data_IF_072636808174
#
_entry.id   IF_072636808174
#
_cell.length_a   1.000
_cell.length_b   1.000
_cell.length_c   1.000
_cell.angle_alpha   90.00
_cell.angle_beta   90.00
_cell.angle_gamma   90.00
#
_symmetry.space_group_name_H-M   'P 1'
#
loop_
_entity.id
_entity.type
_entity.pdbx_description
1 polymer ?
#
# COMPACT_ATOMS: atom_id res chain seq x y z
N UNK A 1 -2.00 -99.22 -14.12
CA UNK A 1 -2.12 -97.63 -14.06
C UNK A 1 -1.74 -97.31 -12.76
N UNK A 2 -0.88 -96.65 -12.28
CA UNK A 2 -1.07 -95.90 -10.90
C UNK A 2 -2.21 -94.81 -11.13
N UNK A 3 -3.57 -94.58 -10.39
CA UNK A 3 -4.04 -93.45 -10.08
C UNK A 3 -3.39 -92.57 -9.49
N UNK A 4 -3.83 -91.72 -10.17
CA UNK A 4 -3.34 -90.52 -9.33
C UNK A 4 -4.65 -89.23 -9.22
N UNK A 5 -4.91 -89.23 -7.56
CA UNK A 5 -6.10 -88.26 -7.41
C UNK A 5 -5.64 -86.82 -8.23
N UNK A 6 -4.78 -85.99 -8.20
CA UNK A 6 -4.58 -84.87 -8.88
C UNK A 6 -3.65 -85.03 -10.11
N UNK A 7 -4.00 -85.90 -10.68
CA UNK A 7 -3.04 -86.28 -12.16
C UNK A 7 -1.69 -86.50 -12.10
N UNK A 8 -1.47 -86.58 -13.25
CA UNK A 8 -0.13 -87.29 -13.67
C UNK A 8 0.62 -86.39 -13.72
N UNK A 9 2.10 -86.52 -13.22
CA UNK A 9 3.27 -85.78 -13.53
C UNK A 9 3.94 -86.27 -14.38
N UNK A 10 4.27 -87.36 -14.42
CA UNK A 10 5.02 -87.86 -15.98
C UNK A 10 4.64 -89.54 -16.22
N UNK A 11 4.73 -89.45 -17.80
CA UNK A 11 3.85 -90.85 -18.49
C UNK A 11 5.32 -91.54 -19.41
N UNK A 12 4.67 -92.39 -18.91
CA UNK A 12 5.64 -93.26 -20.02
C UNK A 12 5.55 -93.27 -21.18
N UNK A 13 6.21 -93.88 -22.33
CA UNK A 13 6.35 -94.05 -23.47
C UNK A 13 5.12 -94.79 -24.22
N UNK A 14 4.32 -95.46 -23.02
CA UNK A 14 2.77 -96.32 -23.48
C UNK A 14 1.98 -95.25 -23.21
N UNK A 15 1.85 -93.85 -22.57
CA UNK A 15 1.12 -93.03 -22.07
C UNK A 15 0.29 -92.87 -20.26
N UNK A 16 0.89 -94.26 -19.64
CA UNK A 16 0.83 -94.83 -18.36
C UNK A 16 1.28 -93.51 -17.66
N UNK A 17 0.68 -93.69 -16.69
CA UNK A 17 0.87 -92.77 -15.72
C UNK A 17 2.19 -93.56 -14.39
N UNK A 18 3.65 -92.99 -14.27
CA UNK A 18 4.08 -93.35 -13.97
C UNK A 18 4.78 -92.47 -12.47
N UNK A 19 4.70 -91.45 -12.58
CA UNK A 19 4.41 -90.50 -11.43
C UNK A 19 3.42 -89.64 -11.19
N UNK A 20 2.58 -88.89 -10.02
CA UNK A 20 1.96 -88.57 -9.92
C UNK A 20 2.26 -87.43 -9.20
N UNK A 21 1.71 -85.96 -9.48
CA UNK A 21 1.87 -84.52 -9.12
C UNK A 21 1.71 -84.55 -7.14
N UNK A 22 2.63 -84.49 -6.54
CA UNK A 22 2.54 -84.11 -5.69
C UNK A 22 2.09 -82.46 -5.06
N UNK A 23 1.06 -82.55 -4.78
CA UNK A 23 0.32 -81.33 -4.80
C UNK A 23 -0.20 -80.65 -3.06
N UNK A 24 0.67 -79.67 -2.81
CA UNK A 24 0.61 -79.80 -1.18
C UNK A 24 -0.98 -78.87 -0.99
N UNK A 25 -1.60 -78.93 -0.19
CA UNK A 25 -3.09 -78.29 -0.15
C UNK A 25 -2.59 -76.60 0.17
N UNK A 26 -2.39 -75.39 -0.80
CA UNK A 26 -1.74 -74.32 -0.10
C UNK A 26 -2.35 -73.73 1.00
N UNK A 27 -1.59 -73.32 1.28
CA UNK A 27 -2.09 -72.30 2.72
C UNK A 27 -2.71 -70.67 2.03
N UNK A 28 -4.05 -70.27 3.34
CA UNK A 28 -4.19 -69.34 2.32
C UNK A 28 -3.56 -67.84 2.87
N UNK A 29 -3.66 -66.76 2.43
CA UNK A 29 -2.90 -65.43 1.99
C UNK A 29 -3.57 -65.11 3.65
N UNK A 30 -2.78 -64.38 4.32
CA UNK A 30 -3.62 -63.53 5.13
C UNK A 30 -3.30 -61.94 5.38
N UNK A 31 -3.90 -61.19 5.65
CA UNK A 31 -3.32 -59.17 5.54
C UNK A 31 -3.53 -58.71 4.53
N UNK A 32 -4.58 -59.51 3.61
CA UNK A 32 -4.78 -58.51 2.58
C UNK A 32 -5.80 -56.97 2.68
N UNK A 33 -5.02 -56.22 1.81
CA UNK A 33 -5.55 -54.63 2.09
C UNK A 33 -6.69 -54.78 1.02
N UNK A 34 -6.83 -55.08 -0.20
CA UNK A 34 -7.73 -55.73 -1.11
C UNK A 34 -9.00 -56.50 -0.99
N UNK A 35 -8.93 -57.27 0.02
CA UNK A 35 -9.73 -58.36 -0.38
C UNK A 35 -9.15 -59.53 -0.79
N UNK A 36 -9.34 -60.62 -0.79
CA UNK A 36 -8.91 -61.82 -1.17
C UNK A 36 -10.04 -62.81 -2.26
N UNK A 37 -9.68 -63.31 -3.05
CA UNK A 37 -10.01 -64.19 -4.14
C UNK A 37 -9.26 -65.48 -4.25
N UNK A 38 -10.35 -66.38 -4.78
CA UNK A 38 -10.02 -67.81 -5.02
C UNK A 38 -9.21 -67.96 -6.24
N UNK A 39 -8.17 -68.55 -5.75
CA UNK A 39 -6.97 -68.80 -7.19
C UNK A 39 -6.42 -70.47 -6.81
N UNK A 40 -6.40 -70.86 -7.91
CA UNK A 40 -6.21 -72.11 -8.13
C UNK A 40 -4.18 -72.89 -8.62
N UNK A 41 -3.73 -73.53 -7.79
CA UNK A 41 -2.45 -73.76 -8.32
C UNK A 41 -2.33 -75.05 -9.24
N UNK A 42 -4.02 -75.45 -10.04
CA UNK A 42 -3.88 -76.76 -10.90
C UNK A 42 -4.04 -77.63 -9.78
N UNK A 43 -4.24 -77.78 -8.88
CA UNK A 43 -3.64 -79.04 -7.99
C UNK A 43 -5.49 -79.27 -7.58
N UNK A 44 -6.38 -79.13 -7.85
CA UNK A 44 -7.81 -79.38 -7.64
C UNK A 44 -7.96 -78.81 -6.34
N UNK A 45 -7.53 -78.19 -5.68
CA UNK A 45 -8.32 -77.44 -4.69
C UNK A 45 -8.06 -75.62 -4.99
N UNK A 46 -9.05 -75.60 -4.13
CA UNK A 46 -8.97 -73.71 -4.52
C UNK A 46 -8.45 -73.07 -3.10
N UNK A 47 -6.82 -72.05 -3.06
CA UNK A 47 -7.26 -70.95 -2.20
C UNK A 47 -7.63 -69.85 -2.18
N UNK A 48 -7.61 -69.14 -1.05
CA UNK A 48 -8.24 -67.52 -1.11
C UNK A 48 -6.48 -66.93 -1.03
N UNK A 49 -6.14 -66.29 -1.88
CA UNK A 49 -5.19 -65.32 -2.31
C UNK A 49 -5.40 -64.14 -1.99
N UNK A 50 -4.35 -63.00 -1.73
CA UNK A 50 -5.08 -61.71 -1.90
C UNK A 50 -5.55 -61.33 -3.41
N UNK A 51 -6.45 -60.31 -3.66
CA UNK A 51 -6.72 -60.13 -4.62
C UNK A 51 -6.20 -59.58 -5.52
N UNK A 52 -5.26 -59.19 -6.10
CA UNK A 52 -4.23 -58.25 -7.09
C UNK A 52 -4.94 -57.58 -7.36
N UNK A 53 -5.01 -56.41 -6.63
CA UNK A 53 -5.83 -54.97 -7.52
C UNK A 53 -4.48 -53.97 -8.29
N UNK A 54 -4.96 -53.51 -9.52
CA UNK A 54 -4.21 -52.32 -10.37
C UNK A 54 -3.76 -51.17 -9.34
N UNK A 55 -2.61 -50.59 -9.31
CA UNK A 55 -2.38 -49.07 -8.75
C UNK A 55 -2.97 -48.49 -9.74
N UNK A 56 -4.20 -47.97 -9.69
CA UNK A 56 -4.74 -46.35 -9.97
C UNK A 56 -4.08 -45.70 -9.09
N UNK A 57 -3.08 -44.43 -9.40
CA UNK A 57 -2.51 -43.28 -8.62
C UNK A 57 -2.93 -42.35 -9.17
N UNK A 58 -3.55 -41.67 -8.64
CA UNK A 58 -3.81 -40.03 -8.77
C UNK A 58 -3.43 -39.13 -8.00
N UNK A 59 -3.46 -37.58 -8.82
CA UNK A 59 -3.22 -36.42 -7.93
C UNK A 59 -3.93 -35.87 -7.04
N UNK A 60 -3.79 -35.48 -5.43
CA UNK A 60 -4.04 -35.26 -4.78
C UNK A 60 -5.30 -33.38 -5.48
N UNK A 61 -6.20 -33.53 -4.90
CA UNK A 61 -7.09 -31.97 -5.29
C UNK A 61 -6.52 -30.89 -5.49
N UNK A 62 -5.78 -30.11 -6.59
CA UNK A 62 -5.13 -29.11 -6.86
C UNK A 62 -3.28 -29.11 -7.17
N UNK A 63 -2.90 -30.36 -7.43
CA UNK A 63 -2.31 -31.45 -8.00
C UNK A 63 -2.12 -31.45 -9.28
N UNK A 64 -0.95 -31.35 -10.06
CA UNK A 64 -1.30 -31.68 -11.60
C UNK A 64 -0.27 -33.07 -11.92
N UNK A 65 -0.03 -33.83 -12.61
CA UNK A 65 0.59 -34.58 -13.19
C UNK A 65 2.36 -33.78 -13.42
N UNK A 66 1.85 -33.12 -14.38
CA UNK A 66 3.00 -32.08 -15.42
C UNK A 66 3.67 -31.02 -14.51
N UNK A 67 4.88 -30.67 -14.33
CA UNK A 67 5.44 -29.28 -13.96
C UNK A 67 6.04 -28.16 -14.73
N UNK A 68 4.58 -27.41 -14.21
CA UNK A 68 4.83 -26.02 -15.30
C UNK A 68 5.56 -25.24 -14.32
N UNK A 69 6.21 -25.08 -13.30
CA UNK A 69 6.86 -24.02 -12.38
C UNK A 69 7.93 -24.24 -12.24
N UNK A 70 8.74 -25.51 -12.66
CA UNK A 70 10.53 -26.02 -12.54
C UNK A 70 10.84 -25.70 -11.15
N UNK A 71 11.69 -25.27 -10.39
CA UNK A 71 12.40 -26.08 -9.01
C UNK A 71 11.23 -25.06 -8.05
N UNK A 72 10.36 -24.80 -8.09
CA UNK A 72 9.80 -23.91 -7.41
C UNK A 72 8.62 -24.46 -7.06
N UNK A 73 8.23 -25.45 -7.67
CA UNK A 73 6.92 -26.21 -7.77
C UNK A 73 6.77 -26.70 -5.90
N UNK A 74 5.47 -26.60 -5.88
CA UNK A 74 5.16 -27.90 -4.57
C UNK A 74 4.95 -29.17 -5.58
N UNK A 75 5.56 -30.00 -4.36
CA UNK A 75 5.17 -31.79 -4.91
C UNK A 75 4.85 -32.63 -3.97
N UNK A 76 4.19 -33.33 -4.18
CA UNK A 76 3.22 -34.09 -3.45
C UNK A 76 2.80 -35.57 -3.96
N UNK A 77 2.99 -36.68 -3.71
CA UNK A 77 3.53 -37.98 -3.93
C UNK A 77 1.75 -38.20 -4.72
N UNK A 78 1.59 -39.37 -6.03
CA UNK A 78 0.40 -39.92 -6.16
C UNK A 78 0.09 -40.51 -5.08
N UNK A 79 -1.21 -41.11 -4.51
CA UNK A 79 -1.72 -41.71 -4.07
C UNK A 79 -2.84 -42.81 -4.50
N UNK A 80 -2.80 -44.24 -3.81
CA UNK A 80 -3.75 -44.94 -4.60
C UNK A 80 -4.21 -45.20 -3.04
N UNK A 81 -5.96 -45.78 -3.75
CA UNK A 81 -7.11 -45.96 -3.20
C UNK A 81 -5.94 -46.73 -1.50
N UNK A 82 -5.58 -48.20 -1.95
CA UNK A 82 -4.85 -48.55 -0.31
C UNK A 82 -3.85 -47.99 -0.11
N UNK A 83 -3.89 -46.82 0.19
CA UNK A 83 -2.34 -45.84 0.46
C UNK A 83 -1.69 -45.70 0.14
N UNK A 84 -0.99 -46.59 -1.00
CA UNK A 84 0.44 -46.86 -1.49
C UNK A 84 0.61 -45.70 -2.18
N UNK A 85 1.98 -44.97 -2.51
CA UNK A 85 2.65 -43.49 -2.96
C UNK A 85 3.53 -44.31 -3.79
N UNK A 86 3.42 -43.48 -5.02
CA UNK A 86 4.30 -43.78 -6.57
C UNK A 86 3.98 -42.58 -7.06
N UNK A 87 5.66 -42.07 -7.42
CA UNK A 87 5.32 -40.63 -8.68
C UNK A 87 4.71 -39.48 -7.55
N UNK A 88 4.86 -38.25 -8.79
CA UNK A 88 5.03 -36.64 -8.14
C UNK A 88 4.23 -35.82 -8.66
N UNK A 89 3.50 -35.72 -8.13
CA UNK A 89 2.55 -34.65 -7.92
C UNK A 89 3.03 -33.04 -8.14
N UNK A 90 2.84 -31.95 -8.99
CA UNK A 90 3.07 -30.93 -8.60
C UNK A 90 1.78 -29.91 -8.81
N UNK A 91 2.21 -28.62 -7.62
CA UNK A 91 1.11 -27.65 -7.49
C UNK A 91 2.03 -26.66 -7.85
N UNK A 92 1.30 -25.22 -8.20
CA UNK A 92 1.85 -23.68 -8.28
C UNK A 92 2.38 -23.62 -6.95
N UNK A 93 3.56 -22.42 -6.88
CA UNK A 93 4.56 -22.90 -5.69
C UNK A 93 2.91 -21.14 -4.90
N UNK A 94 3.29 -21.73 -3.58
CA UNK A 94 2.79 -20.72 -3.04
C UNK A 94 2.95 -19.56 -2.87
N UNK A 95 3.06 -18.87 -3.45
CA UNK A 95 4.03 -17.50 -4.06
C UNK A 95 2.86 -16.31 -3.20
N UNK A 96 3.58 -16.15 -1.63
CA UNK A 96 3.48 -15.07 -0.73
C UNK A 96 3.55 -13.94 -1.45
N UNK A 97 2.00 -13.24 -1.64
CA UNK A 97 2.33 -11.81 -2.56
C UNK A 97 3.28 -10.89 -1.22
N UNK A 98 4.48 -10.61 -1.57
CA UNK A 98 4.92 -9.20 -0.45
C UNK A 98 4.09 -8.21 -1.75
N UNK A 99 3.64 -7.62 -1.06
CA UNK A 99 3.39 -5.87 -1.58
C UNK A 99 3.70 -4.57 -1.00
N UNK A 100 4.65 -4.04 -2.07
CA UNK A 100 5.18 -3.22 -1.46
C UNK A 100 4.62 -1.80 -1.96
N UNK A 101 5.03 -0.17 -1.21
CA UNK A 101 5.01 0.83 -1.73
C UNK A 101 6.02 1.36 -2.68
N UNK A 102 5.10 1.99 -3.35
CA UNK A 102 6.37 2.41 -4.88
C UNK A 102 7.05 3.47 -4.10
N UNK A 103 8.65 4.00 -4.24
CA UNK A 103 9.27 4.96 -3.44
C UNK A 103 8.53 6.75 -3.64
N UNK A 104 8.58 7.17 -2.26
CA UNK A 104 7.96 8.07 -2.37
C UNK A 104 6.17 8.41 -1.70
N UNK A 105 5.80 6.96 -1.64
CA UNK A 105 4.87 6.48 -1.11
C UNK A 105 4.70 5.74 0.05
N UNK A 106 4.05 5.90 1.54
CA UNK A 106 4.07 4.85 2.53
C UNK A 106 2.98 4.28 2.80
N UNK A 107 3.00 3.41 3.46
CA UNK A 107 2.04 2.50 3.66
C UNK A 107 0.58 2.68 4.69
N UNK A 108 1.30 3.53 5.46
CA UNK A 108 0.38 4.43 6.93
C UNK A 108 -0.24 5.40 6.10
N UNK A 109 -1.61 6.25 6.61
CA UNK A 109 -2.37 7.31 6.35
C UNK A 109 -1.59 8.72 6.58
N UNK A 110 -1.45 9.72 5.86
CA UNK A 110 -0.79 10.96 6.40
C UNK A 110 -1.17 10.90 7.92
N UNK A 111 -0.01 11.77 8.69
CA UNK A 111 -0.44 12.47 9.88
C UNK A 111 -1.33 13.62 9.79
N UNK A 112 -1.67 13.76 10.85
CA UNK A 112 -2.50 15.50 11.65
C UNK A 112 -1.35 16.44 11.06
N UNK A 113 -0.33 16.32 11.04
CA UNK A 113 0.81 17.36 10.50
C UNK A 113 1.05 17.48 8.70
N UNK A 114 0.16 16.40 8.13
CA UNK A 114 0.44 16.80 6.68
C UNK A 114 -1.03 16.60 5.73
N UNK A 115 -1.11 16.60 4.51
CA UNK A 115 -1.77 16.06 3.72
C UNK A 115 -1.82 15.25 2.48
N UNK A 116 -2.68 14.66 2.07
CA UNK A 116 -2.54 13.73 1.17
C UNK A 116 -2.23 14.52 0.13
N UNK A 117 -1.65 14.24 -1.20
CA UNK A 117 -1.44 14.63 -2.31
C UNK A 117 -1.54 13.66 -3.36
N UNK A 118 -1.83 12.13 -3.04
CA UNK A 118 -2.12 11.00 -3.93
C UNK A 118 -2.73 9.77 -3.21
N UNK A 119 -2.90 8.69 -3.49
CA UNK A 119 -2.77 7.38 -3.52
C UNK A 119 -2.30 6.47 -4.32
N UNK A 120 -1.90 5.12 -4.48
CA UNK A 120 -1.50 4.03 -4.90
C UNK A 120 -1.40 2.88 -4.50
N UNK A 121 -1.68 1.85 -5.60
CA UNK A 121 -1.80 0.51 -4.94
C UNK A 121 -0.64 -0.20 -4.35
N UNK A 122 -0.45 -1.21 -3.54
CA UNK A 122 0.72 -1.94 -3.62
C UNK A 122 0.50 -2.45 -4.96
N UNK A 123 2.39 -2.81 -5.14
CA UNK A 123 2.53 -3.63 -6.13
C UNK A 123 3.57 -4.52 -5.82
N UNK A 124 2.95 -5.91 -6.40
CA UNK A 124 3.79 -7.12 -5.84
C UNK A 124 4.72 -7.20 -7.29
N UNK A 125 6.14 -8.08 -6.96
CA UNK A 125 7.02 -8.38 -8.27
C UNK A 125 6.28 -9.01 -9.41
N UNK A 126 5.75 -9.36 -9.31
CA UNK A 126 4.40 -9.90 -10.36
C UNK A 126 3.11 -9.02 -11.30
N UNK A 127 3.34 -7.68 -10.54
CA UNK A 127 2.68 -6.89 -11.70
C UNK A 127 1.04 -6.71 -9.88
N UNK A 128 0.82 -7.83 -9.93
CA UNK A 128 -0.37 -7.96 -9.13
C UNK A 128 -0.36 -6.62 -8.09
N UNK A 129 -1.67 -6.08 -8.19
CA UNK A 129 -2.09 -4.60 -7.07
C UNK A 129 -2.45 -5.16 -6.06
N UNK A 130 -2.62 -4.56 -4.79
CA UNK A 130 -3.31 -5.01 -3.45
C UNK A 130 -3.47 -3.93 -2.63
N UNK A 131 -3.96 -3.52 -1.81
CA UNK A 131 -4.21 -2.34 -0.95
C UNK A 131 -3.45 -1.05 -0.96
N UNK A 132 -3.76 0.27 -0.23
CA UNK A 132 -3.53 1.11 -0.59
C UNK A 132 -2.42 2.07 0.36
N UNK A 133 -1.47 2.66 -0.81
CA UNK A 133 -0.70 3.17 -0.39
C UNK A 133 -0.84 5.09 -0.29
N UNK A 134 -0.02 6.09 0.59
CA UNK A 134 -0.76 7.02 0.34
C UNK A 134 0.79 7.99 -0.13
N UNK A 135 0.91 9.39 -0.55
CA UNK A 135 1.70 10.13 -1.30
C UNK A 135 1.14 11.72 0.63
N UNK A 136 1.90 11.83 0.48
CA UNK A 136 2.04 12.81 1.70
C UNK A 136 2.84 13.71 1.60
N UNK A 137 2.43 15.20 1.80
CA UNK A 137 3.43 16.63 2.03
C UNK A 137 3.49 16.92 3.48
N UNK A 138 3.87 17.62 3.70
CA UNK A 138 3.79 18.81 5.19
C UNK A 138 2.76 19.51 4.71
N UNK A 139 2.21 19.25 5.28
CA UNK A 139 1.19 21.27 5.73
C UNK A 139 2.36 22.38 5.48
N UNK A 140 1.62 23.47 4.73
CA UNK A 140 2.32 25.09 4.76
C UNK A 140 1.21 25.83 5.53
N UNK A 141 1.41 26.96 6.13
CA UNK A 141 1.05 27.97 6.75
C UNK A 141 -0.54 28.31 5.70
N UNK A 142 0.10 28.37 4.25
CA UNK A 142 -1.00 28.83 3.44
C UNK A 142 -2.42 27.86 3.16
N UNK A 143 -1.65 25.93 3.32
CA UNK A 143 -3.20 25.35 3.73
C UNK A 143 -3.97 25.79 4.67
N UNK A 144 -3.78 26.30 5.82
CA UNK A 144 -4.64 27.04 6.88
C UNK A 144 -5.23 28.29 6.54
N UNK A 145 -5.09 28.91 5.11
CA UNK A 145 -5.28 30.28 5.00
C UNK A 145 -4.04 31.06 5.31
N UNK A 146 -2.74 30.93 6.32
CA UNK A 146 -2.16 32.07 6.93
C UNK A 146 -0.61 31.99 6.25
N UNK A 147 0.03 33.51 6.17
CA UNK A 147 1.39 33.42 5.52
C UNK A 147 2.36 33.27 6.76
N UNK A 148 3.44 32.73 5.84
CA UNK A 148 4.69 32.04 6.53
C UNK A 148 5.86 33.16 7.67
N UNK A 149 5.03 34.56 6.67
CA UNK A 149 5.79 35.80 6.92
C UNK A 149 5.61 36.95 6.91
N UNK A 150 5.17 37.75 7.12
CA UNK A 150 4.72 38.90 6.94
C UNK A 150 5.40 39.91 5.80
N UNK A 151 5.00 40.53 4.99
CA UNK A 151 5.37 41.59 3.88
C UNK A 151 6.51 42.53 4.81
N UNK A 152 7.59 43.24 4.20
CA UNK A 152 8.25 44.03 4.64
C UNK A 152 7.51 45.43 5.30
N UNK A 153 7.67 45.91 6.14
CA UNK A 153 7.16 46.49 7.32
C UNK A 153 5.61 46.36 8.35
N UNK A 154 5.38 45.00 8.28
CA UNK A 154 4.10 44.27 8.72
C UNK A 154 4.73 43.59 9.75
N UNK A 155 3.45 43.84 11.20
CA UNK A 155 3.79 42.69 11.71
C UNK A 155 2.21 41.92 11.56
N UNK A 156 2.15 40.46 11.80
CA UNK A 156 1.30 40.06 12.28
C UNK A 156 0.59 38.97 13.40
N UNK A 157 -0.17 39.02 13.93
CA UNK A 157 -0.59 37.98 14.66
C UNK A 157 0.31 36.39 14.51
N UNK A 158 0.88 35.73 15.30
CA UNK A 158 1.23 34.65 15.55
C UNK A 158 0.16 33.45 15.66
N UNK A 159 0.32 32.58 14.82
CA UNK A 159 -0.66 31.48 15.31
C UNK A 159 0.06 30.23 14.58
N UNK A 160 0.22 29.38 15.74
CA UNK A 160 0.72 27.61 15.99
C UNK A 160 -0.52 27.14 14.70
N UNK A 161 -0.18 26.45 13.54
CA UNK A 161 -0.83 25.55 12.42
C UNK A 161 0.43 24.53 12.29
N UNK A 162 -0.05 23.51 12.49
CA UNK A 162 0.29 21.82 12.01
C UNK A 162 1.88 22.18 12.34
N UNK A 163 2.25 22.31 13.29
CA UNK A 163 3.79 22.33 14.08
C UNK A 163 4.77 23.82 13.22
N UNK A 164 3.94 24.70 12.93
CA UNK A 164 4.56 25.38 12.15
C UNK A 164 4.00 27.19 12.94
N UNK A 165 4.79 28.08 13.14
CA UNK A 165 4.74 29.30 13.63
C UNK A 165 4.29 30.02 11.40
N UNK A 166 2.79 30.38 12.08
CA UNK A 166 2.17 31.15 10.57
C UNK A 166 1.82 32.22 11.32
N UNK A 167 1.59 33.07 10.49
CA UNK A 167 1.09 34.92 10.71
C UNK A 167 -0.63 34.65 10.47
N UNK A 168 -1.03 35.65 10.85
CA UNK A 168 -2.38 36.35 10.28
C UNK A 168 -2.09 37.58 10.03
N UNK A 169 -3.32 38.58 9.91
CA UNK A 169 -3.63 40.15 10.19
C UNK A 169 -2.38 40.69 9.86
N UNK A 170 -1.40 40.19 9.20
CA UNK A 170 -0.46 41.11 8.82
C UNK A 170 -0.52 42.79 8.62
N UNK A 171 -0.08 43.76 9.57
CA UNK A 171 -0.65 45.07 9.08
C UNK A 171 0.61 46.23 9.54
N UNK A 172 0.73 46.92 8.74
CA UNK A 172 1.75 47.89 8.83
C UNK A 172 2.44 48.17 10.72
N UNK A 173 2.90 48.28 11.26
CA UNK A 173 3.56 48.46 12.41
C UNK A 173 4.32 49.88 12.52
N UNK A 174 3.35 50.81 13.00
CA UNK A 174 3.27 52.07 12.83
C UNK A 174 4.22 52.71 13.99
N UNK A 175 5.46 52.46 14.70
CA UNK A 175 6.07 53.09 15.39
C UNK A 175 5.46 54.23 15.86
N UNK A 176 4.96 54.59 17.37
CA UNK A 176 4.45 55.10 17.87
C UNK A 176 5.73 56.62 17.85
N UNK A 177 6.73 56.83 17.16
CA UNK A 177 8.23 57.43 17.10
C UNK A 177 7.65 58.82 15.77
N UNK A 178 7.07 58.19 15.44
CA UNK A 178 7.43 59.09 13.76
C UNK A 178 6.48 60.93 14.42
N UNK A 179 7.71 61.24 14.99
CA UNK A 179 7.73 62.99 14.99
C UNK A 179 8.06 63.73 13.90
N UNK A 180 7.02 63.86 12.97
CA UNK A 180 7.22 65.32 12.24
C UNK A 180 7.45 66.63 12.89
N UNK A 181 8.76 66.71 12.29
CA UNK A 181 9.62 67.91 12.87
C UNK A 181 8.97 69.20 12.00
N UNK A 182 7.85 70.06 11.96
CA UNK A 182 7.28 70.86 11.55
C UNK A 182 8.76 72.34 10.97
N UNK A 183 9.53 72.84 10.12
CA UNK A 183 10.03 73.83 9.81
C UNK A 183 9.75 74.80 10.00
N UNK A 184 9.82 75.33 11.56
CA UNK A 184 9.21 76.46 12.18
C UNK A 184 8.95 76.69 13.70
N UNK A 185 8.65 77.36 13.97
CA UNK A 185 8.40 77.97 16.14
C UNK A 185 7.02 77.65 16.03
N UNK A 186 6.25 76.23 15.54
CA UNK A 186 5.16 75.55 15.31
C UNK A 186 5.07 74.56 16.61
N UNK A 187 3.73 74.65 17.59
CA UNK A 187 3.85 73.40 18.40
C UNK A 187 3.22 72.17 17.59
N UNK A 188 4.20 70.34 18.18
CA UNK A 188 4.03 69.32 17.52
C UNK A 188 2.32 69.23 17.21
N UNK A 189 2.18 69.09 15.99
CA UNK A 189 1.05 68.24 15.40
C UNK A 189 1.38 66.85 15.45
N UNK A 190 0.55 66.03 16.15
CA UNK A 190 0.88 64.92 16.99
C UNK A 190 -0.18 63.94 15.59
N UNK A 191 0.10 63.18 14.39
CA UNK A 191 -0.56 62.05 13.30
C UNK A 191 -0.08 60.94 13.81
N UNK A 192 -0.94 60.05 13.71
CA UNK A 192 -1.06 58.52 13.32
C UNK A 192 -1.48 57.44 12.44
N UNK A 193 -0.79 57.55 11.54
CA UNK A 193 -1.06 56.34 9.73
C UNK A 193 -1.14 55.23 10.44
N UNK A 194 -1.93 54.23 10.73
CA UNK A 194 -2.38 53.06 10.44
C UNK A 194 -3.37 52.79 9.27
N UNK A 195 -3.24 52.25 8.54
CA UNK A 195 -4.42 51.56 7.54
C UNK A 195 -5.16 52.81 6.57
N UNK A 196 -4.38 53.25 5.79
CA UNK A 196 -4.46 54.38 4.50
C UNK A 196 -6.15 55.54 4.80
N UNK A 197 -6.15 56.00 6.09
CA UNK A 197 -7.04 56.90 6.32
C UNK A 197 -6.19 58.15 6.60
N UNK A 198 -6.46 58.95 6.00
CA UNK A 198 -4.81 60.36 5.90
C UNK A 198 -5.35 60.71 7.44
N UNK A 199 -5.17 61.19 8.11
CA UNK A 199 -5.12 62.34 9.46
C UNK A 199 -4.29 63.40 8.87
N UNK A 200 -5.20 64.22 9.14
CA UNK A 200 -4.11 65.59 8.06
C UNK A 200 -3.02 65.72 9.02
N UNK A 201 -1.59 66.33 8.71
CA UNK A 201 -1.05 67.20 8.90
C UNK A 201 -1.38 68.27 9.34
N UNK A 202 -2.22 68.90 10.51
CA UNK A 202 -1.89 70.14 10.96
C UNK A 202 -1.10 70.70 11.29
N UNK A 203 -0.04 71.68 10.90
CA UNK A 203 0.97 72.30 11.46
C UNK A 203 -0.42 73.46 11.87
N UNK A 204 -0.63 73.76 12.94
CA UNK A 204 -1.55 75.03 13.59
C UNK A 204 -0.61 76.33 13.34
N UNK A 205 -0.50 76.86 12.42
CA UNK A 205 0.50 78.13 12.45
C UNK A 205 -0.81 79.01 12.58
N UNK A 206 -1.10 79.97 13.81
CA UNK A 206 -2.07 80.94 13.67
C UNK A 206 -1.82 82.00 12.08
N UNK A 207 -3.11 81.70 11.83
CA UNK A 207 -3.06 82.55 10.38
C UNK A 207 -3.32 82.54 8.66
N UNK A 208 -3.14 80.95 8.77
CA UNK A 208 -2.46 80.70 7.16
C UNK A 208 -2.95 78.36 7.12
N UNK A 209 -4.34 79.05 6.21
CA UNK A 209 -4.41 77.65 5.78
C UNK A 209 -3.41 76.54 5.17
N UNK A 210 -2.96 75.76 5.47
CA UNK A 210 -2.34 74.46 4.62
C UNK A 210 -2.94 73.12 4.24
N UNK A 211 -2.56 72.80 3.43
CA UNK A 211 -3.32 71.31 3.06
C UNK A 211 -1.90 70.28 2.69
N UNK A 212 -1.57 69.88 3.55
CA UNK A 212 -0.32 68.89 3.53
C UNK A 212 -0.82 67.47 2.82
N UNK A 213 -0.39 66.82 1.86
CA UNK A 213 -0.51 65.54 1.12
C UNK A 213 1.01 65.12 1.23
N UNK A 214 0.93 63.51 1.02
CA UNK A 214 1.71 62.47 0.99
C UNK A 214 2.41 61.86 -0.08
N UNK A 215 3.57 62.02 -0.12
CA UNK A 215 3.67 61.45 -2.14
C UNK A 215 4.70 59.95 -1.34
N UNK A 216 4.27 59.37 -1.00
CA UNK A 216 5.13 58.18 -0.91
C UNK A 216 6.36 58.44 -0.34
N UNK A 217 6.97 59.39 0.29
CA UNK A 217 8.44 59.29 0.85
C UNK A 217 8.51 60.08 1.37
N UNK A 218 7.91 61.50 1.22
CA UNK A 218 8.22 62.98 2.24
C UNK A 218 6.72 63.24 2.21
N UNK A 219 6.52 64.40 3.51
CA UNK A 219 5.49 65.04 3.55
C UNK A 219 5.69 66.33 2.88
N UNK A 220 4.93 67.15 1.38
CA UNK A 220 5.41 68.35 0.59
C UNK A 220 4.83 69.00 1.14
N UNK A 221 5.03 69.95 1.91
CA UNK A 221 3.87 70.98 2.23
C UNK A 221 3.65 71.95 1.08
N UNK A 222 2.06 71.96 0.15
CA UNK A 222 1.93 73.10 -0.85
C UNK A 222 1.57 74.27 -0.29
N UNK A 223 1.85 74.92 -0.82
CA UNK A 223 1.65 76.73 -0.13
C UNK A 223 0.19 76.74 -1.59
N UNK A 224 -0.88 76.81 -0.50
CA UNK A 224 -2.38 77.67 -1.44
C UNK A 224 -2.02 78.95 -1.84
N UNK A 225 -1.65 79.46 -2.47
CA UNK A 225 -2.15 80.83 -3.05
C UNK A 225 -3.53 80.67 -2.95
N UNK A 226 -4.17 82.16 -2.70
CA UNK A 226 -5.55 82.42 -1.92
C UNK A 226 -6.38 82.58 -2.98
N UNK A 227 -6.20 81.91 -4.24
CA UNK A 227 -7.29 81.70 -5.35
C UNK A 227 -7.97 80.27 -4.66
N UNK A 228 -7.70 78.84 -4.52
CA UNK A 228 -8.38 78.14 -4.92
C UNK A 228 -9.23 77.17 -3.76
N UNK A 229 -9.44 78.76 -2.35
CA UNK A 229 -10.15 77.94 -0.93
C UNK A 229 -11.57 78.91 -1.46
N UNK A 230 -11.89 79.21 -2.44
CA UNK A 230 -13.43 79.76 -2.51
C UNK A 230 -13.69 79.72 -3.34
N UNK A 231 -14.57 78.28 -4.21
CA UNK A 231 -14.88 78.31 -5.56
C UNK A 231 -15.65 79.57 -5.91
N UNK A 232 -15.27 80.40 -6.80
CA UNK A 232 -15.44 81.40 -7.28
C UNK A 232 -14.62 81.72 -8.22
N UNK A 233 -15.05 81.59 -10.06
CA UNK A 233 -14.31 81.94 -10.96
C UNK A 233 -13.40 82.85 -11.03
N UNK A 234 -12.27 82.19 -11.43
CA UNK A 234 -10.90 82.93 -11.70
C UNK A 234 -10.25 82.00 -12.49
#
# INVERSE_FOLDING_TARGET
DKSCDYGCAATNSCGKCTSCKSCTPSANETGCTDGTESCSDGCGGTRLCCKGHTHSYSCPSGYSASNSWGSSAQTASKTCSCGAASGTCYKAPAHTHSYSCPSGYQSSSCSSSQVQTGTTSKVCSCGAASGTCYSCRAKTCSDGGYVSSCPSGQTGTAVSYAGLTCYTNCKAQCSSSYRFSCSGNCEFGSGTSCDGLYQRCGCDCAGWNYTSFWNGSECEIEYLSDCDMYGTNC
#
